data_IF_993599282591
#
_entry.id   IF_993599282591
#
_cell.length_a   1.000
_cell.length_b   1.000
_cell.length_c   1.000
_cell.angle_alpha   90.00
_cell.angle_beta   90.00
_cell.angle_gamma   90.00
#
_symmetry.space_group_name_H-M   'P 1'
#
loop_
_entity.id
_entity.type
_entity.pdbx_description
1 polymer ?
#
# COMPACT_ATOMS: atom_id res chain seq x y z
N UNK A 1 -12.60 -45.96 9.85
CA UNK A 1 -12.23 -45.24 8.82
C UNK A 1 -10.76 -45.00 9.59
N UNK A 2 -9.89 -45.01 8.58
CA UNK A 2 -8.45 -45.43 9.32
C UNK A 2 -8.05 -43.96 9.00
N UNK A 3 -7.67 -42.95 10.08
CA UNK A 3 -7.28 -41.66 9.48
C UNK A 3 -5.45 -41.86 9.42
N UNK A 4 -5.11 -42.00 7.96
CA UNK A 4 -3.59 -42.71 7.92
C UNK A 4 -2.82 -41.33 8.07
N UNK A 5 -1.89 -41.42 9.06
CA UNK A 5 -0.86 -40.43 9.43
C UNK A 5 -0.02 -39.59 8.67
N UNK A 6 0.13 -38.58 7.43
CA UNK A 6 1.14 -38.76 6.88
C UNK A 6 2.29 -38.72 7.21
N UNK A 7 2.98 -39.35 6.05
CA UNK A 7 4.60 -39.60 6.85
C UNK A 7 5.27 -38.09 7.47
N UNK A 8 5.91 -38.34 8.52
CA UNK A 8 6.77 -37.33 9.20
C UNK A 8 7.56 -36.78 8.42
N UNK A 9 8.34 -37.07 6.97
CA UNK A 9 8.82 -36.34 6.14
C UNK A 9 7.93 -35.55 5.20
N UNK A 10 6.99 -35.92 4.97
CA UNK A 10 5.97 -35.16 3.93
C UNK A 10 5.34 -33.46 4.98
N UNK A 11 5.19 -34.23 6.63
CA UNK A 11 4.97 -33.01 7.31
C UNK A 11 6.28 -32.25 7.51
N UNK A 12 7.63 -32.46 7.65
CA UNK A 12 8.27 -31.84 7.71
C UNK A 12 8.55 -30.81 6.55
N UNK A 13 8.34 -31.35 5.43
CA UNK A 13 8.63 -30.64 3.55
C UNK A 13 7.51 -29.93 3.90
N UNK A 14 6.60 -29.95 3.94
CA UNK A 14 5.42 -29.08 4.12
C UNK A 14 5.46 -27.57 4.84
N UNK A 15 5.70 -28.13 6.22
CA UNK A 15 5.95 -26.97 7.29
C UNK A 15 7.43 -26.30 7.08
N UNK A 16 8.25 -26.54 6.24
CA UNK A 16 9.52 -26.18 5.46
C UNK A 16 9.12 -25.33 4.20
N UNK A 17 8.13 -25.71 3.33
CA UNK A 17 7.58 -25.03 2.52
C UNK A 17 6.98 -23.40 3.33
N UNK A 18 5.63 -23.93 3.60
CA UNK A 18 5.44 -22.76 4.54
C UNK A 18 6.08 -22.00 5.11
N UNK A 19 7.29 -22.34 5.64
CA UNK A 19 8.08 -21.16 6.53
C UNK A 19 8.67 -20.61 5.33
N UNK A 20 9.05 -20.90 4.17
CA UNK A 20 9.73 -20.26 3.20
C UNK A 20 8.85 -19.49 2.49
N UNK A 21 7.32 -19.99 2.02
CA UNK A 21 6.66 -18.83 1.75
C UNK A 21 6.23 -17.75 2.90
N UNK A 22 6.09 -18.12 4.35
CA UNK A 22 6.07 -16.83 5.14
C UNK A 22 6.90 -16.48 5.35
N UNK A 23 8.43 -16.53 4.78
CA UNK A 23 9.79 -15.56 4.91
C UNK A 23 9.86 -14.58 3.76
N UNK A 24 9.16 -15.34 2.51
CA UNK A 24 9.02 -14.21 1.57
C UNK A 24 8.02 -13.44 1.54
N UNK A 25 6.80 -13.59 2.15
CA UNK A 25 5.55 -13.03 2.01
C UNK A 25 6.21 -11.65 2.98
N UNK A 26 6.64 -11.97 4.66
CA UNK A 26 7.13 -11.33 5.28
C UNK A 26 8.61 -9.76 4.50
N UNK A 27 9.34 -10.52 3.60
CA UNK A 27 10.04 -9.88 3.06
C UNK A 27 9.88 -9.43 2.12
N UNK A 28 8.56 -9.26 1.16
CA UNK A 28 8.03 -8.74 0.28
C UNK A 28 7.28 -7.22 1.05
N UNK A 29 6.47 -7.88 1.82
CA UNK A 29 5.41 -6.74 2.92
C UNK A 29 6.68 -5.58 3.26
N UNK A 30 7.27 -6.11 3.94
CA UNK A 30 8.48 -5.19 4.81
C UNK A 30 9.21 -4.12 3.30
N UNK A 31 9.63 -4.51 2.20
CA UNK A 31 9.78 -3.96 0.94
C UNK A 31 9.04 -2.92 0.38
N UNK A 32 7.69 -3.63 0.12
CA UNK A 32 6.18 -2.91 0.43
C UNK A 32 6.24 -1.50 0.88
N UNK A 33 6.31 -1.60 1.95
CA UNK A 33 6.08 -0.49 3.20
C UNK A 33 7.17 0.13 2.71
N UNK A 34 8.51 0.32 3.06
CA UNK A 34 9.58 1.03 2.73
C UNK A 34 8.78 1.83 1.54
N UNK A 35 9.08 0.94 0.32
CA UNK A 35 8.90 1.45 -1.17
C UNK A 35 7.53 2.42 -1.23
N UNK A 36 6.44 2.43 -0.20
CA UNK A 36 5.61 3.43 0.41
C UNK A 36 6.03 4.90 1.10
N UNK A 37 6.88 4.33 2.14
CA UNK A 37 7.47 5.60 2.70
C UNK A 37 8.24 6.17 1.96
N UNK A 38 9.20 5.57 1.19
CA UNK A 38 10.27 6.40 0.22
C UNK A 38 8.79 7.71 -0.57
N UNK A 39 8.00 7.23 -1.51
CA UNK A 39 7.30 8.15 -2.08
C UNK A 39 6.73 9.41 -1.39
N UNK A 40 6.63 9.31 -0.05
CA UNK A 40 5.74 10.31 0.72
C UNK A 40 7.09 11.59 1.04
N UNK A 41 7.12 12.65 1.24
CA UNK A 41 7.64 13.82 1.62
C UNK A 41 8.75 13.22 2.72
N UNK A 42 9.85 14.20 2.38
CA UNK A 42 11.34 13.95 3.40
C UNK A 42 10.56 14.66 4.24
N UNK A 43 10.16 15.69 4.61
CA UNK A 43 9.63 16.69 5.69
C UNK A 43 8.99 15.36 6.81
N UNK A 44 8.55 14.29 6.64
CA UNK A 44 7.95 13.44 7.14
C UNK A 44 8.50 12.32 8.20
N UNK A 45 9.66 11.65 7.50
CA UNK A 45 10.37 10.82 8.33
C UNK A 45 11.80 10.40 7.60
N UNK A 46 12.34 11.51 6.94
CA UNK A 46 13.24 11.96 6.16
C UNK A 46 14.16 10.91 5.23
N UNK A 47 12.71 10.11 4.64
CA UNK A 47 12.65 9.03 3.79
C UNK A 47 12.93 7.36 4.27
N UNK A 48 13.67 6.79 4.37
CA UNK A 48 13.93 5.19 4.32
C UNK A 48 14.91 4.88 4.66
N UNK A 49 15.84 4.50 5.57
CA UNK A 49 17.21 3.87 5.97
C UNK A 49 17.18 2.00 5.32
N UNK A 50 17.60 1.72 4.64
CA UNK A 50 17.29 0.71 3.23
C UNK A 50 18.71 0.11 4.22
N UNK A 51 19.55 0.63 3.89
CA UNK A 51 20.78 0.07 4.35
C UNK A 51 21.90 -0.22 5.59
N UNK A 52 21.51 -1.78 6.33
CA UNK A 52 22.16 -1.50 7.68
C UNK A 52 23.70 -1.64 7.28
N UNK A 53 24.91 -1.34 7.82
CA UNK A 53 24.79 -0.26 8.52
C UNK A 53 25.13 1.52 8.39
N UNK A 54 24.89 1.61 7.02
CA UNK A 54 24.47 2.79 6.31
C UNK A 54 23.97 4.10 7.20
N UNK A 55 24.00 5.16 7.62
CA UNK A 55 23.44 6.44 8.45
C UNK A 55 22.35 7.39 7.25
N UNK A 56 22.82 6.89 5.73
CA UNK A 56 22.28 7.16 5.00
C UNK A 56 20.51 7.03 4.36
N UNK A 57 19.74 8.35 4.59
CA UNK A 57 18.47 8.23 3.93
C UNK A 57 17.79 8.11 2.82
N UNK A 58 17.66 6.79 2.22
CA UNK A 58 16.48 6.96 0.87
C UNK A 58 15.07 7.38 1.08
N UNK A 59 14.68 8.14 -0.57
CA UNK A 59 13.77 8.39 -0.57
C UNK A 59 12.90 9.75 -0.16
N UNK A 60 11.95 10.35 -0.07
CA UNK A 60 11.32 11.46 0.93
C UNK A 60 11.12 11.85 -0.78
N UNK A 61 10.58 11.34 -1.44
CA UNK A 61 10.38 11.99 -3.02
C UNK A 61 9.06 12.92 -3.34
N UNK A 62 8.13 13.05 -1.93
CA UNK A 62 6.93 13.66 -2.13
C UNK A 62 6.30 14.06 -3.30
N UNK A 63 6.23 12.59 -3.90
CA UNK A 63 4.80 12.56 -4.78
C UNK A 63 3.73 12.32 -4.49
N UNK A 64 3.69 11.95 -3.38
CA UNK A 64 2.20 11.54 -2.56
C UNK A 64 2.02 12.80 -1.52
N UNK A 65 1.40 13.12 -0.30
CA UNK A 65 1.32 13.46 0.57
C UNK A 65 1.47 12.20 1.34
N UNK A 66 1.64 12.55 2.55
CA UNK A 66 1.21 11.51 4.16
C UNK A 66 0.09 10.98 4.22
N UNK A 67 -0.97 11.30 4.05
CA UNK A 67 -2.28 11.36 4.47
C UNK A 67 -3.18 11.51 3.53
N UNK A 68 -4.44 11.02 3.57
CA UNK A 68 -5.73 11.37 2.32
C UNK A 68 -5.18 10.72 1.07
N UNK A 69 -4.90 9.68 0.63
CA UNK A 69 -4.72 9.01 -0.42
C UNK A 69 -5.86 8.14 -0.91
N UNK A 70 -6.57 8.94 -0.93
CA UNK A 70 -8.12 8.13 -1.01
C UNK A 70 -8.33 7.68 -2.27
N UNK A 71 -7.66 7.41 -3.64
CA UNK A 71 -7.88 7.02 -4.85
C UNK A 71 -6.54 5.95 -4.48
N UNK A 72 -5.96 6.24 -3.89
CA UNK A 72 -4.24 4.87 -3.31
C UNK A 72 -5.37 3.85 -2.83
N UNK A 73 -5.97 3.91 -1.80
CA UNK A 73 -6.56 3.25 -0.71
C UNK A 73 -7.44 2.58 -1.44
N UNK A 74 -8.50 3.42 -2.29
CA UNK A 74 -9.72 2.67 -3.04
C UNK A 74 -9.17 1.85 -4.10
N UNK A 75 -7.67 2.13 -4.81
CA UNK A 75 -7.23 0.91 -5.98
C UNK A 75 -7.17 -0.29 -5.48
N UNK A 76 -6.51 -0.23 -3.93
CA UNK A 76 -5.61 -1.44 -2.85
C UNK A 76 -6.82 -2.02 -2.56
N UNK A 77 -7.85 -1.69 -1.94
CA UNK A 77 -8.98 -1.93 -1.64
C UNK A 77 -9.97 -2.77 -2.61
N UNK A 78 -10.13 -1.93 -3.32
CA UNK A 78 -10.78 -2.62 -5.34
C UNK A 78 -10.25 -4.32 -5.43
N UNK A 79 -8.63 -4.29 -5.37
CA UNK A 79 -8.19 -5.39 -5.77
C UNK A 79 -7.82 -6.51 -4.48
N UNK A 80 -8.21 -6.19 -3.24
CA UNK A 80 -8.20 -7.23 -2.50
C UNK A 80 -10.32 -7.52 -2.46
N UNK A 81 -11.17 -6.77 -2.65
CA UNK A 81 -12.18 -7.16 -3.22
C UNK A 81 -12.40 -8.09 -4.23
N UNK A 82 -12.19 -7.58 -5.26
CA UNK A 82 -11.95 -8.32 -6.89
C UNK A 82 -11.30 -9.48 -6.54
N UNK A 83 -10.34 -9.36 -6.00
CA UNK A 83 -9.42 -10.97 -6.26
C UNK A 83 -10.34 -11.79 -4.95
N UNK A 84 -10.65 -11.56 -3.83
CA UNK A 84 -11.51 -12.02 -2.71
C UNK A 84 -12.44 -13.19 -3.88
N UNK A 85 -13.44 -12.18 -4.29
CA UNK A 85 -14.91 -12.82 -5.14
C UNK A 85 -14.55 -13.90 -6.30
N UNK A 86 -13.51 -13.80 -6.97
CA UNK A 86 -12.67 -14.00 -8.27
C UNK A 86 -12.24 -15.75 -7.31
N UNK A 87 -11.83 -15.99 -5.81
CA UNK A 87 -11.60 -16.62 -5.78
C UNK A 87 -12.55 -17.50 -5.16
N UNK A 88 -13.44 -17.15 -4.56
CA UNK A 88 -14.83 -17.11 -4.22
C UNK A 88 -15.33 -17.65 -4.79
N UNK A 89 -15.56 -17.68 -6.00
CA UNK A 89 -16.29 -18.03 -6.78
C UNK A 89 -15.84 -19.28 -7.69
N UNK A 90 -13.94 -19.34 -8.24
CA UNK A 90 -13.61 -20.16 -8.84
C UNK A 90 -11.57 -20.16 -8.20
N UNK A 91 -11.57 -21.19 -7.39
CA UNK A 91 -10.39 -21.11 -6.57
C UNK A 91 -9.33 -21.46 -7.67
N UNK A 92 -9.22 -21.76 -9.04
CA UNK A 92 -8.46 -22.37 -9.74
C UNK A 92 -8.35 -20.93 -10.85
N UNK A 93 -8.86 -19.93 -10.88
CA UNK A 93 -9.09 -18.63 -11.56
C UNK A 93 -7.73 -17.47 -11.10
N UNK A 94 -6.52 -18.28 -10.81
CA UNK A 94 -5.59 -17.92 -9.62
C UNK A 94 -4.83 -16.82 -11.04
N UNK A 95 -4.69 -17.21 -11.82
CA UNK A 95 -3.93 -16.47 -13.43
C UNK A 95 -4.79 -14.88 -13.36
N UNK A 96 -6.47 -14.80 -13.30
CA UNK A 96 -6.39 -14.15 -13.20
C UNK A 96 -6.91 -12.78 -12.39
N UNK A 97 -6.40 -13.74 -10.77
CA UNK A 97 -6.41 -12.67 -9.61
C UNK A 97 -4.78 -11.95 -9.93
N UNK A 98 -4.10 -12.52 -10.52
CA UNK A 98 -2.25 -12.17 -10.65
C UNK A 98 -2.88 -10.66 -11.90
N UNK A 99 -3.73 -11.13 -13.01
CA UNK A 99 -3.85 -9.88 -13.90
C UNK A 99 -4.62 -9.22 -13.48
N UNK A 100 -5.81 -8.95 -12.20
CA UNK A 100 -6.51 -8.12 -11.80
C UNK A 100 -5.09 -7.07 -10.73
N UNK A 101 -3.72 -8.05 -10.15
CA UNK A 101 -3.58 -6.89 -9.48
C UNK A 101 -2.05 -6.48 -9.89
N UNK A 102 -1.84 -7.22 -11.04
CA UNK A 102 -1.11 -6.45 -12.40
C UNK A 102 -1.69 -5.05 -12.54
N UNK A 103 -3.08 -5.53 -13.22
CA UNK A 103 -3.32 -3.97 -14.29
C UNK A 103 -3.90 -2.80 -12.81
N UNK A 104 -3.62 -3.32 -11.59
CA UNK A 104 -4.07 -2.31 -10.10
C UNK A 104 -2.94 -1.61 -10.41
N UNK A 105 -1.43 -2.14 -10.14
CA UNK A 105 -0.49 -1.93 -9.79
C UNK A 105 0.02 -1.30 -10.77
N UNK A 106 -0.44 -1.28 -11.97
CA UNK A 106 0.25 -0.34 -13.17
C UNK A 106 -0.42 1.08 -13.22
N UNK A 107 -1.60 0.81 -12.78
CA UNK A 107 -2.76 2.06 -12.28
C UNK A 107 -2.10 3.04 -10.93
N UNK A 108 -2.08 1.96 -10.39
CA UNK A 108 -1.56 2.73 -8.97
C UNK A 108 -0.40 3.64 -9.19
N UNK A 109 0.84 3.43 -10.11
CA UNK A 109 2.21 3.90 -10.59
C UNK A 109 2.10 5.16 -10.92
N UNK A 110 0.97 5.28 -12.48
CA UNK A 110 0.42 5.55 -12.85
C UNK A 110 -0.03 7.02 -11.89
N UNK A 111 -0.68 6.72 -11.34
CA UNK A 111 -1.15 7.86 -10.06
C UNK A 111 -0.50 8.45 -9.56
N UNK A 112 0.44 7.86 -8.62
CA UNK A 112 1.35 8.21 -7.85
C UNK A 112 2.50 9.27 -8.75
N UNK A 113 2.32 9.30 -10.06
CA UNK A 113 3.46 9.58 -10.61
C UNK A 113 2.90 10.68 -11.60
N UNK A 114 1.60 11.10 -11.81
CA UNK A 114 1.17 11.93 -12.72
C UNK A 114 0.52 13.31 -11.76
N UNK A 115 0.45 12.66 -10.29
CA UNK A 115 -0.05 14.17 -9.80
C UNK A 115 1.29 15.47 -9.58
N UNK A 116 0.86 15.89 -10.69
CA UNK A 116 1.44 17.46 -11.39
C UNK A 116 2.26 18.29 -10.10
N UNK A 117 2.26 17.73 -8.53
CA UNK A 117 2.56 18.73 -7.56
C UNK A 117 3.62 17.82 -6.62
N UNK A 118 4.95 18.69 -6.58
CA UNK A 118 5.82 18.18 -5.22
C UNK A 118 5.04 18.41 -3.73
N UNK A 119 5.14 17.12 -2.79
CA UNK A 119 4.74 17.66 -1.26
C UNK A 119 6.32 18.02 -0.83
N UNK A 120 7.37 18.06 -1.26
CA UNK A 120 8.74 17.98 -0.61
C UNK A 120 8.80 18.85 -0.16
N UNK A 121 9.27 19.43 0.94
CA UNK A 121 9.89 20.98 1.32
C UNK A 121 10.33 20.64 2.73
N UNK A 122 11.27 21.75 3.16
CA UNK A 122 12.34 21.66 4.38
C UNK A 122 11.75 21.66 5.51
N UNK A 123 10.34 22.14 5.74
CA UNK A 123 9.59 22.00 7.37
C UNK A 123 8.26 21.71 6.61
N UNK A 124 7.60 20.50 7.32
CA UNK A 124 6.65 20.13 7.36
C UNK A 124 5.64 20.78 7.98
N UNK A 125 6.29 21.47 9.87
CA UNK A 125 5.60 21.85 10.53
C UNK A 125 5.19 23.82 10.12
N UNK A 126 5.13 24.26 9.23
CA UNK A 126 4.77 25.46 8.97
C UNK A 126 4.19 25.73 7.69
N UNK A 127 3.60 24.54 6.79
CA UNK A 127 3.21 24.41 5.96
C UNK A 127 1.93 23.23 5.52
N UNK A 128 2.01 22.51 6.76
CA UNK A 128 1.18 21.46 7.09
C UNK A 128 -0.38 21.22 6.34
N UNK A 129 -1.19 22.43 6.59
CA UNK A 129 -2.14 22.77 6.64
C UNK A 129 -2.68 22.63 4.96
N UNK A 130 -1.54 24.03 4.47
CA UNK A 130 -1.42 23.94 2.81
C UNK A 130 -1.62 22.88 2.04
N UNK A 131 -0.35 21.67 2.34
CA UNK A 131 -0.14 20.72 1.85
C UNK A 131 -1.31 19.81 1.85
N UNK A 132 -2.20 19.44 3.13
CA UNK A 132 -3.16 18.70 3.12
C UNK A 132 -3.92 19.51 2.42
N UNK A 133 -4.64 20.41 2.59
CA UNK A 133 -5.77 21.24 1.67
C UNK A 133 -5.69 21.34 0.25
N UNK A 134 -4.15 21.22 -0.15
CA UNK A 134 -3.96 20.86 -1.69
C UNK A 134 -3.98 19.24 -2.17
N UNK A 135 -3.60 18.39 -0.66
CA UNK A 135 -3.75 16.99 -1.48
C UNK A 135 -5.41 16.86 -1.66
N UNK A 136 -6.40 17.19 -0.62
CA UNK A 136 -7.24 17.14 -0.29
C UNK A 136 -7.95 17.85 -1.38
N UNK A 137 -7.91 18.43 -2.39
CA UNK A 137 -8.47 19.30 -3.32
C UNK A 137 -7.90 18.28 -4.64
N UNK A 138 -6.55 17.57 -4.47
CA UNK A 138 -6.49 16.43 -6.04
C UNK A 138 -7.17 15.81 -5.60
N UNK A 139 -7.73 15.50 -4.45
CA UNK A 139 -8.23 14.00 -4.75
C UNK A 139 -10.05 14.45 -4.70
N UNK A 140 -10.25 14.85 -4.39
CA UNK A 140 -11.47 15.90 -4.74
C UNK A 140 -11.73 15.71 -6.93
N UNK A 141 -10.71 16.24 -6.92
CA UNK A 141 -10.70 16.47 -8.55
C UNK A 141 -10.74 14.99 -8.99
N UNK A 142 -9.70 13.83 -8.35
CA UNK A 142 -9.52 12.50 -8.90
C UNK A 142 -10.66 11.72 -8.83
N UNK A 143 -11.79 11.45 -7.41
CA UNK A 143 -12.40 11.01 -7.01
C UNK A 143 -13.99 11.74 -7.59
N UNK A 144 -13.84 13.29 -7.73
CA UNK A 144 -15.40 14.04 -7.57
C UNK A 144 -15.84 13.95 -6.27
N UNK A 145 -16.66 14.82 -6.56
CA UNK A 145 -17.34 15.38 -5.02
C UNK A 145 -17.91 14.15 -4.47
N UNK A 146 -18.56 13.64 -4.78
CA UNK A 146 -19.53 12.29 -3.74
C UNK A 146 -18.58 11.27 -3.50
N UNK A 147 -17.75 10.88 -3.58
CA UNK A 147 -16.96 9.55 -3.63
C UNK A 147 -15.83 10.33 -2.21
N UNK A 148 -15.03 11.94 -3.03
CA UNK A 148 -14.35 12.03 -1.73
C UNK A 148 -15.20 12.40 -0.63
N UNK A 149 -15.61 12.92 -0.72
CA UNK A 149 -16.84 13.55 0.45
C UNK A 149 -16.96 12.00 1.50
N UNK A 150 -17.43 11.17 0.88
CA UNK A 150 -17.39 9.64 1.64
C UNK A 150 -16.34 9.38 2.53
N UNK A 151 -15.16 9.41 1.70
CA UNK A 151 -13.52 9.06 2.04
C UNK A 151 -13.21 9.36 2.90
N UNK A 152 -13.20 11.50 3.25
CA UNK A 152 -13.00 12.26 4.05
C UNK A 152 -13.95 11.99 5.04
N UNK A 153 -15.65 11.74 4.93
CA UNK A 153 -16.17 11.47 6.18
C UNK A 153 -15.92 10.08 7.29
N UNK A 154 -15.18 9.08 6.10
CA UNK A 154 -14.91 7.88 7.31
C UNK A 154 -13.38 8.34 7.62
N UNK A 155 -12.54 9.23 7.09
CA UNK A 155 -11.30 9.52 7.11
C UNK A 155 -11.97 10.41 8.80
N UNK A 156 -12.40 11.02 8.66
CA UNK A 156 -12.85 11.88 10.08
C UNK A 156 -13.30 11.23 11.01
N UNK A 157 -14.39 10.12 10.46
CA UNK A 157 -14.69 9.47 11.90
C UNK A 157 -13.24 8.09 12.32
N UNK A 158 -12.21 8.26 11.71
CA UNK A 158 -11.41 7.40 13.01
C UNK A 158 -10.69 8.28 13.80
N UNK A 159 -11.16 7.68 14.80
CA UNK A 159 -10.44 8.54 16.10
C UNK A 159 -8.99 8.11 16.29
N UNK A 160 -8.27 9.46 15.55
CA UNK A 160 -7.04 9.03 15.63
C UNK A 160 -5.96 9.55 16.53
N UNK A 161 -6.00 9.50 17.77
CA UNK A 161 -5.26 10.58 19.02
C UNK A 161 -3.29 10.36 18.64
N UNK A 162 -3.56 11.38 17.50
CA UNK A 162 -1.83 11.75 17.61
C UNK A 162 -2.13 13.29 18.27
#
# INVERSE_FOLDING_TARGET
MSRTKRPLRAKLSARWYDGRLSMVAFVLGYVMHLWEDMITPSGSWNGVRLLFPSTEYYGGLGKIWWWNNYDLFLIVASVVIINSLILLINRRKKELTLGVFSAAFVVFFIQVNTRGVSFNNDSVTSVFTTKEEKSKAIQREILGPYLFSNMENLDNNINLNF
#
